data_IF_050333832181
#
_entry.id   IF_050333832181
#
_cell.length_a   1.000
_cell.length_b   1.000
_cell.length_c   1.000
_cell.angle_alpha   90.00
_cell.angle_beta   90.00
_cell.angle_gamma   90.00
#
_symmetry.space_group_name_H-M   'P 1'
#
loop_
_entity.id
_entity.type
_entity.pdbx_description
1 polymer ?
#
# COMPACT_ATOMS: atom_id res chain seq x y z
N UNK A 1 7.29 -10.14 19.70
CA UNK A 1 6.89 -9.89 18.53
C UNK A 1 5.26 -9.13 18.13
N UNK A 2 4.13 -9.88 18.15
CA UNK A 2 2.85 -9.51 17.86
C UNK A 2 2.45 -8.72 18.94
N UNK A 3 2.47 -8.79 20.21
CA UNK A 3 2.25 -8.07 21.34
C UNK A 3 3.30 -6.87 21.73
N UNK A 4 4.57 -6.85 21.13
CA UNK A 4 5.76 -6.05 21.19
C UNK A 4 5.02 -5.21 19.98
N UNK A 5 4.66 -5.59 18.91
CA UNK A 5 4.22 -4.35 17.93
C UNK A 5 2.85 -3.72 18.15
N UNK A 6 1.93 -4.37 18.33
CA UNK A 6 0.98 -3.97 19.53
C UNK A 6 1.39 -2.94 20.37
N UNK A 7 1.58 -3.29 21.83
CA UNK A 7 2.32 -2.39 22.75
C UNK A 7 3.31 -1.04 21.69
N UNK A 8 4.03 -0.94 20.80
CA UNK A 8 4.44 -0.47 19.84
C UNK A 8 3.97 0.97 18.84
N UNK A 9 3.13 0.42 18.61
CA UNK A 9 2.08 1.09 17.92
C UNK A 9 1.10 2.44 19.03
N UNK A 10 0.41 1.45 20.07
CA UNK A 10 0.30 2.56 21.51
C UNK A 10 1.02 3.30 21.99
N UNK A 11 2.07 3.41 21.87
CA UNK A 11 3.11 4.40 22.57
C UNK A 11 3.23 4.96 21.21
N UNK A 12 3.91 4.51 20.22
CA UNK A 12 4.56 5.56 19.30
C UNK A 12 3.35 6.60 17.75
N UNK A 13 2.27 5.90 17.82
CA UNK A 13 1.49 5.92 17.10
C UNK A 13 -0.16 6.43 17.82
N UNK A 14 -0.01 7.09 18.50
CA UNK A 14 -1.64 6.69 19.33
C UNK A 14 -2.56 7.38 18.36
N UNK A 15 -1.90 7.80 17.10
CA UNK A 15 -3.32 8.61 16.26
C UNK A 15 -3.63 7.50 15.32
N UNK A 16 -3.14 6.38 15.42
CA UNK A 16 -3.02 5.17 14.18
C UNK A 16 -4.14 4.16 15.62
N UNK A 17 -5.07 3.37 14.89
CA UNK A 17 -5.86 2.02 15.40
C UNK A 17 -4.79 0.99 15.87
N UNK A 18 -3.88 0.41 17.11
CA UNK A 18 -3.48 -0.86 17.13
C UNK A 18 -3.86 -1.61 16.74
N UNK A 19 -3.64 -2.09 15.57
CA UNK A 19 -3.98 -3.06 14.98
C UNK A 19 -2.43 -3.99 14.44
N UNK A 20 -2.85 -5.87 14.08
CA UNK A 20 -2.02 -6.09 13.49
C UNK A 20 -1.85 -6.35 11.90
N UNK A 21 -1.02 -6.41 11.23
CA UNK A 21 -0.92 -6.28 10.04
C UNK A 21 -1.83 -7.57 9.11
N UNK A 22 -2.82 -7.62 8.55
CA UNK A 22 -4.08 -8.51 8.01
C UNK A 22 -2.96 -9.86 7.19
N UNK A 23 -3.45 -11.26 7.57
CA UNK A 23 -2.45 -12.16 6.54
C UNK A 23 -3.62 -12.31 5.52
N UNK A 24 -2.66 -12.20 4.21
CA UNK A 24 -3.71 -12.23 3.01
C UNK A 24 -3.59 -13.92 2.66
N UNK A 25 -4.80 -13.73 2.38
CA UNK A 25 -5.36 -15.38 1.52
C UNK A 25 -4.88 -15.11 0.39
N UNK A 26 -4.14 -15.87 -0.36
CA UNK A 26 -3.32 -16.02 -1.82
C UNK A 26 -5.07 -16.51 -2.88
N UNK A 27 -6.31 -17.36 -2.15
CA UNK A 27 -7.36 -17.16 -3.20
C UNK A 27 -8.31 -16.13 -2.64
N UNK A 28 -8.11 -14.93 -1.94
CA UNK A 28 -9.13 -14.30 -1.51
C UNK A 28 -8.86 -12.59 -2.22
N UNK A 29 -9.10 -12.09 -3.36
CA UNK A 29 -8.17 -10.97 -3.45
C UNK A 29 -8.47 -9.79 -2.67
N UNK A 30 -9.67 -9.79 -1.75
CA UNK A 30 -10.25 -8.58 -0.74
C UNK A 30 -9.46 -9.01 0.20
N UNK A 31 -8.68 -9.72 1.26
CA UNK A 31 -7.74 -10.07 1.92
C UNK A 31 -6.52 -9.66 1.69
N UNK A 32 -5.99 -9.85 0.52
CA UNK A 32 -4.92 -9.18 -0.09
C UNK A 32 -5.15 -7.19 -0.49
N UNK A 33 -5.72 -7.02 -0.78
CA UNK A 33 -6.25 -5.68 -0.78
C UNK A 33 -6.29 -5.12 0.75
N UNK A 34 -6.62 -5.58 1.54
CA UNK A 34 -6.91 -5.22 3.21
C UNK A 34 -5.04 -5.17 3.40
N UNK A 35 -4.43 -6.13 3.05
CA UNK A 35 -3.02 -6.00 3.65
C UNK A 35 -2.17 -5.00 3.15
N UNK A 36 -2.72 -4.26 1.31
CA UNK A 36 -2.38 -3.71 0.93
C UNK A 36 -2.68 -2.17 1.50
N UNK A 37 -3.77 -1.86 1.62
CA UNK A 37 -4.22 -0.82 2.54
C UNK A 37 -3.60 -0.60 3.72
N UNK A 38 -3.68 -1.85 4.58
CA UNK A 38 -3.19 -1.85 6.24
C UNK A 38 -1.57 -1.20 5.85
N UNK A 39 -1.15 -1.42 5.07
CA UNK A 39 0.95 -1.34 4.24
C UNK A 39 0.93 0.39 4.44
N UNK A 40 -0.01 0.58 3.31
CA UNK A 40 -0.26 2.31 2.87
C UNK A 40 -0.51 2.92 4.29
N UNK A 41 -1.03 2.39 5.34
CA UNK A 41 -1.69 2.96 6.85
C UNK A 41 -0.62 3.21 7.43
N UNK A 42 0.35 1.99 7.51
CA UNK A 42 1.12 1.84 8.62
C UNK A 42 2.52 1.36 8.30
N UNK A 43 3.26 1.37 6.87
CA UNK A 43 4.33 1.47 6.70
C UNK A 43 5.30 2.43 6.67
N UNK A 44 5.35 3.29 7.73
CA UNK A 44 6.38 3.85 8.41
C UNK A 44 6.68 3.48 9.84
N UNK A 45 5.62 3.17 10.63
CA UNK A 45 5.13 2.72 11.80
C UNK A 45 5.80 1.08 11.95
N UNK A 46 6.02 0.49 10.49
CA UNK A 46 6.34 -1.22 9.82
C UNK A 46 8.13 -1.09 10.45
N UNK A 47 8.10 0.09 9.77
CA UNK A 47 10.08 0.66 9.24
C UNK A 47 10.40 0.78 10.51
N UNK A 48 9.59 1.73 11.45
CA UNK A 48 10.41 2.21 12.60
C UNK A 48 10.14 0.89 14.01
N UNK A 49 9.16 0.21 13.95
CA UNK A 49 9.30 -0.96 14.79
C UNK A 49 10.35 -1.93 14.41
N UNK A 50 10.73 -2.48 13.33
CA UNK A 50 11.63 -3.20 12.75
C UNK A 50 13.06 -2.37 13.23
N UNK A 51 13.18 -1.20 12.87
CA UNK A 51 14.88 -0.89 13.50
C UNK A 51 14.77 -0.62 15.04
N UNK A 52 13.80 -0.48 15.50
CA UNK A 52 14.14 -1.21 17.47
C UNK A 52 13.89 -2.41 17.60
N UNK A 53 13.05 -3.24 16.52
CA UNK A 53 13.35 -4.42 16.97
C UNK A 53 14.43 -5.41 16.53
N UNK A 54 14.79 -5.40 17.58
CA UNK A 54 16.59 -6.62 17.52
C UNK A 54 16.54 -8.17 17.24
N UNK A 55 15.71 -8.82 16.12
CA UNK A 55 16.04 -10.19 15.96
C UNK A 55 16.83 -10.56 14.82
N UNK A 56 17.33 -11.86 15.15
CA UNK A 56 18.06 -12.29 14.51
C UNK A 56 17.66 -13.15 13.17
N UNK A 57 16.06 -13.43 13.21
CA UNK A 57 15.62 -13.63 12.12
C UNK A 57 15.49 -13.70 10.82
N UNK A 58 16.07 -14.14 9.70
CA UNK A 58 16.17 -13.92 8.55
C UNK A 58 15.21 -13.19 7.86
N UNK A 59 14.32 -13.37 7.71
CA UNK A 59 12.96 -13.00 7.27
C UNK A 59 12.90 -11.34 8.24
N UNK A 60 13.18 -10.75 9.19
CA UNK A 60 13.30 -9.76 9.74
C UNK A 60 14.04 -8.97 9.41
N UNK A 61 15.49 -9.28 9.03
CA UNK A 61 16.54 -8.99 8.47
C UNK A 61 16.30 -8.64 7.24
N UNK A 62 15.88 -9.37 6.16
CA UNK A 62 15.73 -9.35 4.77
C UNK A 62 14.25 -8.03 4.33
N UNK A 63 13.54 -8.09 5.47
CA UNK A 63 12.57 -6.97 5.45
C UNK A 63 13.45 -5.45 5.45
N UNK A 64 14.30 -5.70 6.46
CA UNK A 64 14.99 -4.08 7.23
C UNK A 64 15.68 -3.72 5.48
N UNK A 65 16.19 -5.34 5.27
CA UNK A 65 17.48 -4.47 4.10
C UNK A 65 16.32 -4.07 2.65
N UNK A 66 15.28 -4.01 2.77
CA UNK A 66 14.12 -4.02 1.61
C UNK A 66 13.74 -2.68 1.88
N UNK A 67 13.72 -2.03 3.17
CA UNK A 67 13.16 -0.68 3.61
C UNK A 67 14.11 0.26 3.64
N UNK A 68 15.55 0.09 3.82
CA UNK A 68 16.70 0.21 4.04
C UNK A 68 17.42 0.94 2.39
N UNK A 69 16.28 0.64 1.10
CA UNK A 69 16.72 1.04 -0.08
C UNK A 69 15.50 1.98 -0.35
N UNK A 70 16.06 3.21 -0.09
CA UNK A 70 15.07 4.21 -0.51
C UNK A 70 14.51 4.23 -1.97
N UNK A 71 14.85 3.36 -2.55
CA UNK A 71 14.10 3.54 -4.13
C UNK A 71 12.77 2.41 -4.16
N UNK A 72 13.25 1.31 -3.74
CA UNK A 72 12.41 0.25 -3.66
C UNK A 72 11.37 0.91 -2.60
N UNK A 73 11.90 1.50 -1.42
CA UNK A 73 10.55 1.62 -0.49
C UNK A 73 9.77 3.28 -1.00
N UNK A 74 10.13 3.99 -1.82
CA UNK A 74 9.06 4.87 -3.01
C UNK A 74 8.53 4.23 -3.66
N UNK A 75 9.18 3.53 -4.93
CA UNK A 75 7.97 2.67 -5.66
C UNK A 75 6.63 1.81 -4.82
N UNK A 76 6.84 1.04 -3.52
CA UNK A 76 5.95 0.37 -3.00
C UNK A 76 5.14 1.29 -2.71
N UNK A 77 5.52 2.43 -1.68
CA UNK A 77 4.99 3.57 -1.59
C UNK A 77 3.73 3.79 -2.17
N UNK A 78 4.39 4.30 -3.35
CA UNK A 78 3.13 4.67 -5.16
C UNK A 78 1.97 3.93 -4.78
N UNK A 79 2.97 2.44 -5.27
CA UNK A 79 2.07 1.32 -5.67
C UNK A 79 0.92 1.01 -4.51
N UNK A 80 1.13 1.10 -3.22
CA UNK A 80 0.29 0.86 -2.12
C UNK A 80 -0.31 2.29 -1.92
N UNK A 81 -0.19 3.48 -2.24
CA UNK A 81 -0.97 4.35 -2.40
C UNK A 81 -2.03 4.35 -3.73
N UNK A 82 -1.30 3.71 -4.73
CA UNK A 82 -2.34 3.83 -5.89
C UNK A 82 -3.32 2.76 -5.57
N UNK A 83 -3.09 1.48 -4.97
CA UNK A 83 -4.16 0.35 -5.21
C UNK A 83 -5.05 1.11 -3.96
N UNK A 84 -4.77 1.70 -2.84
CA UNK A 84 -5.69 1.93 -1.70
C UNK A 84 -6.71 3.05 -2.41
N UNK A 85 -6.36 4.02 -3.19
CA UNK A 85 -6.93 4.93 -3.90
C UNK A 85 -8.22 4.50 -4.93
N UNK A 86 -7.39 3.81 -5.76
CA UNK A 86 -8.30 3.27 -6.87
C UNK A 86 -8.76 2.01 -7.16
N UNK A 87 -8.57 0.44 -5.99
CA UNK A 87 -9.03 -0.69 -6.08
C UNK A 87 -10.39 -0.68 -4.95
N UNK A 88 -10.74 0.57 -4.14
CA UNK A 88 -11.88 -0.11 -3.08
C UNK A 88 -12.95 0.05 -4.20
N UNK A 89 -13.47 0.60 -5.50
CA UNK A 89 -14.64 -0.08 -6.05
C UNK A 89 -14.23 -1.51 -6.71
N UNK A 90 -13.44 -2.11 -7.25
CA UNK A 90 -13.00 -3.48 -6.83
C UNK A 90 -13.37 -4.38 -5.72
N UNK A 91 -12.88 -3.57 -4.91
CA UNK A 91 -13.04 -4.29 -3.97
C UNK A 91 -14.09 -4.84 -3.23
N UNK A 92 -15.29 -3.77 -2.85
CA UNK A 92 -16.57 -3.76 -3.17
C UNK A 92 -17.22 -4.53 -4.47
N UNK A 93 -17.06 -4.41 -5.60
CA UNK A 93 -17.57 -5.33 -6.43
C UNK A 93 -16.98 -7.07 -5.83
N UNK A 94 -16.06 -7.41 -5.85
CA UNK A 94 -15.48 -8.83 -5.41
C UNK A 94 -16.36 -9.01 -3.84
N UNK A 95 -16.57 -8.21 -2.87
CA UNK A 95 -17.40 -8.57 -1.80
C UNK A 95 -19.03 -8.39 -2.11
N UNK A 96 -19.32 -7.90 -2.95
CA UNK A 96 -20.77 -8.43 -3.34
C UNK A 96 -20.85 -9.67 -4.27
N UNK A 97 -20.22 -9.92 -4.93
CA UNK A 97 -20.33 -11.42 -5.74
C UNK A 97 -19.66 -12.70 -5.02
N UNK A 98 -18.61 -12.60 -3.64
CA UNK A 98 -18.49 -13.51 -3.42
C UNK A 98 -19.96 -13.69 -1.88
N UNK A 99 -20.06 -12.58 -1.36
CA UNK A 99 -20.89 -12.58 -0.53
C UNK A 99 -22.24 -13.55 -0.58
N UNK A 100 -23.02 -13.42 -1.80
CA UNK A 100 -24.30 -13.01 -2.22
C UNK A 100 -24.65 -14.75 -2.75
N UNK A 101 -26.01 -15.25 -1.93
CA UNK A 101 -26.62 -16.72 -2.38
C UNK A 101 -27.43 -16.45 -3.26
N UNK A 102 -27.07 -14.91 -4.11
CA UNK A 102 -28.33 -15.12 -5.49
C UNK A 102 -27.35 -15.52 -6.93
N UNK A 103 -27.97 -15.54 -7.47
CA UNK A 103 -26.77 -15.53 -9.20
C UNK A 103 -27.05 -14.39 -9.77
N UNK A 104 -25.55 -13.86 -10.17
CA UNK A 104 -25.38 -12.55 -10.00
C UNK A 104 -25.31 -12.48 -11.87
N UNK A 105 -25.41 -13.90 -12.78
CA UNK A 105 -24.91 -14.04 -13.66
C UNK A 105 -25.62 -13.18 -14.51
N UNK A 106 -26.57 -12.99 -14.45
CA UNK A 106 -27.78 -11.85 -15.74
C UNK A 106 -27.04 -10.67 -15.16
N UNK A 107 -26.51 -9.66 -14.48
CA UNK A 107 -26.24 -8.64 -13.82
C UNK A 107 -24.63 -8.31 -13.79
N UNK A 108 -23.86 -9.34 -13.96
CA UNK A 108 -22.67 -9.22 -13.96
C UNK A 108 -22.08 -8.48 -15.15
N UNK A 109 -22.50 -9.00 -16.50
CA UNK A 109 -22.28 -7.86 -17.52
C UNK A 109 -22.41 -6.14 -17.32
N UNK A 110 -23.69 -5.86 -16.55
CA UNK A 110 -23.81 -4.41 -16.20
C UNK A 110 -23.10 -3.54 -15.08
N UNK A 111 -22.42 -4.81 -14.26
CA UNK A 111 -21.74 -4.21 -12.77
C UNK A 111 -20.08 -3.96 -13.44
N UNK A 112 -19.83 -5.14 -14.30
CA UNK A 112 -18.21 -5.05 -15.10
C UNK A 112 -18.52 -3.54 -16.08
N UNK A 113 -19.76 -3.14 -16.85
CA UNK A 113 -19.65 -2.28 -17.34
C UNK A 113 -19.38 -0.68 -16.57
N UNK A 114 -20.28 -0.61 -15.53
CA UNK A 114 -20.36 0.09 -14.55
C UNK A 114 -18.91 0.21 -13.54
N UNK A 115 -17.88 -0.79 -13.44
CA UNK A 115 -17.27 -0.71 -12.78
C UNK A 115 -16.14 0.14 -13.83
N UNK A 116 -15.80 -0.25 -15.23
CA UNK A 116 -15.36 -0.22 -16.45
C UNK A 116 -15.63 1.54 -16.61
N UNK A 117 -16.11 1.42 -16.89
CA UNK A 117 -16.70 3.41 -17.20
C UNK A 117 -16.35 4.05 -15.96
N UNK A 118 -16.64 3.58 -14.46
CA UNK A 118 -16.43 4.56 -12.95
C UNK A 118 -14.40 4.21 -13.32
N UNK A 119 -13.62 3.09 -13.84
CA UNK A 119 -12.29 3.24 -13.67
C UNK A 119 -11.49 4.45 -15.03
N UNK A 120 -12.44 3.91 -16.09
CA UNK A 120 -11.93 4.81 -17.48
C UNK A 120 -12.12 6.94 -16.66
N UNK A 121 -13.23 6.93 -15.69
CA UNK A 121 -13.48 8.39 -15.59
C UNK A 121 -12.37 9.00 -14.73
N UNK A 122 -11.51 7.63 -13.73
CA UNK A 122 -10.92 8.13 -12.75
C UNK A 122 -9.27 8.18 -13.39
N UNK A 123 -9.10 7.41 -14.52
CA UNK A 123 -8.33 7.49 -15.52
C UNK A 123 -8.17 8.90 -16.16
N UNK A 124 -9.43 9.61 -16.43
CA UNK A 124 -9.52 10.71 -17.09
C UNK A 124 -9.54 11.68 -16.40
N UNK A 125 -9.70 11.54 -14.96
CA UNK A 125 -9.20 12.53 -14.12
C UNK A 125 -7.79 12.42 -13.43
N UNK A 126 -7.60 13.57 -13.23
CA UNK A 126 -5.82 13.66 -12.72
C UNK A 126 -5.55 13.13 -11.24
N UNK A 127 -4.41 11.71 -11.37
CA UNK A 127 -4.27 11.53 -10.27
C UNK A 127 -4.76 11.89 -8.97
N UNK A 128 -5.27 11.23 -7.78
CA UNK A 128 -5.94 11.51 -6.69
C UNK A 128 -4.45 12.56 -5.68
N UNK A 129 -5.05 13.76 -5.26
CA UNK A 129 -3.96 14.70 -4.51
C UNK A 129 -2.58 14.03 -3.97
N UNK A 130 -2.94 12.85 -3.77
CA UNK A 130 -1.87 12.19 -2.73
C UNK A 130 -1.18 11.30 -3.06
N UNK A 131 -1.30 10.77 -4.49
CA UNK A 131 -0.50 10.49 -5.75
C UNK A 131 0.14 11.39 -6.41
N UNK A 132 -0.45 12.48 -7.03
CA UNK A 132 0.36 13.65 -7.55
C UNK A 132 1.59 14.11 -6.50
N UNK A 133 1.20 13.91 -5.51
CA UNK A 133 1.95 14.97 -4.24
C UNK A 133 3.41 13.73 -4.15
N UNK A 134 2.91 12.45 -4.00
CA UNK A 134 4.04 11.85 -3.99
C UNK A 134 5.01 11.74 -5.00
N UNK A 135 4.29 11.49 -6.49
CA UNK A 135 5.10 11.50 -7.75
C UNK A 135 5.79 12.69 -7.55
N UNK A 136 5.30 13.78 -7.21
CA UNK A 136 6.00 15.45 -7.68
C UNK A 136 7.18 15.11 -6.67
N UNK A 137 6.94 14.37 -5.77
CA UNK A 137 7.80 14.88 -4.91
C UNK A 137 9.13 13.92 -4.85
N UNK A 138 9.40 12.44 -5.74
CA UNK A 138 10.10 11.49 -6.52
C UNK A 138 10.55 12.26 -7.84
N UNK A 139 9.99 13.09 -8.54
CA UNK A 139 10.01 13.87 -9.55
C UNK A 139 11.32 14.83 -9.34
N UNK A 140 11.31 15.38 -8.14
CA UNK A 140 12.14 16.12 -7.43
C UNK A 140 13.52 15.35 -7.01
N UNK A 141 13.56 14.04 -6.34
CA UNK A 141 14.22 13.29 -6.25
C UNK A 141 15.19 12.82 -7.46
N UNK A 142 14.68 12.59 -8.50
CA UNK A 142 15.49 12.26 -9.36
C UNK A 142 16.43 13.59 -9.99
N UNK A 143 15.58 14.19 -10.01
CA UNK A 143 16.64 15.68 -10.46
C UNK A 143 17.58 16.24 -9.43
N UNK A 144 17.64 15.81 -8.07
CA UNK A 144 18.60 16.36 -7.13
C UNK A 144 19.43 15.02 -6.77
N UNK A 145 19.24 14.18 -7.23
CA UNK A 145 19.99 12.88 -7.40
C UNK A 145 21.39 12.81 -8.37
N UNK A 146 20.79 12.98 -9.34
CA UNK A 146 21.65 13.55 -11.19
C UNK A 146 22.52 14.84 -10.69
N UNK A 147 22.44 15.41 -9.46
CA UNK A 147 23.38 16.60 -9.49
C UNK A 147 24.70 16.25 -8.13
N UNK A 148 23.95 15.41 -7.63
CA UNK A 148 25.39 15.51 -6.38
C UNK A 148 25.69 13.83 -6.63
N UNK A 149 25.44 13.17 -7.80
CA UNK A 149 26.64 12.08 -8.31
C UNK A 149 27.29 12.72 -9.40
N UNK A 150 26.88 14.38 -10.10
CA UNK A 150 27.83 15.09 -10.69
C UNK A 150 28.87 15.43 -9.94
N UNK A 151 28.40 16.14 -8.83
CA UNK A 151 29.48 16.99 -7.98
C UNK A 151 30.49 16.27 -7.23
N UNK A 152 30.40 14.58 -6.99
CA UNK A 152 31.42 13.47 -6.71
C UNK A 152 32.12 13.24 -7.58
N UNK A 153 32.14 13.81 -8.89
CA UNK A 153 33.33 13.28 -9.98
C UNK A 153 33.99 14.25 -10.55
N UNK A 154 34.03 15.33 -9.89
CA UNK A 154 34.78 16.63 -10.64
C UNK A 154 35.89 16.66 -9.11
#
# INVERSE_FOLDING_TARGET
>A
MKSSYLNFLRQHAPQLTPKLYPTPVVTRWNSWFKSVIYLNEYMQQIIDFLNEYEDDNSSTIYLKECFENDILTSKIQVQLTFVSEFCPKIMKLIDNLEGSNYSFAHILWSKLEDLKSSLQRQCEGSFGEKTINILSTENSIDHSMMLKTAALKS
#
